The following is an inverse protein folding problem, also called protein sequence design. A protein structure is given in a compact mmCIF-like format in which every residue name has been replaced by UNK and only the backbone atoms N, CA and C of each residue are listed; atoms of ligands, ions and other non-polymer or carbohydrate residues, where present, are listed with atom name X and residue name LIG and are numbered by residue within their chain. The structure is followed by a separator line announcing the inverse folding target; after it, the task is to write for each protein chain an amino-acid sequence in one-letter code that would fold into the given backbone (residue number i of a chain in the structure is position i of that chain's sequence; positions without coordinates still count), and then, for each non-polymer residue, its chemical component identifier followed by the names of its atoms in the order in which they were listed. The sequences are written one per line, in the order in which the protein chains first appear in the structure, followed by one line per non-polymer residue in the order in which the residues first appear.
data_IF_546176288718
#
_entry.id   IF_546176288718
#
_cell.length_a   1.000
_cell.length_b   1.000
_cell.length_c   1.000
_cell.angle_alpha   90.00
_cell.angle_beta   90.00
_cell.angle_gamma   90.00
#
_symmetry.space_group_name_H-M   'P 1'
#
loop_
_entity.id
_entity.type
_entity.pdbx_description
1 polymer ?
#
# COMPACT_ATOMS: atom_id res chain seq x y z
N UNK A 1 -3.19 -8.87 35.46
CA UNK A 1 -3.46 -9.99 34.00
C UNK A 1 -2.29 -9.05 33.25
N UNK A 2 -1.80 -10.04 32.68
CA UNK A 2 -0.77 -8.89 32.05
C UNK A 2 -1.17 -8.62 30.20
N UNK A 3 -1.25 -7.34 30.39
CA UNK A 3 -1.93 -7.08 29.13
C UNK A 3 -1.09 -7.40 27.32
N UNK A 4 -0.13 -7.65 27.68
CA UNK A 4 0.48 -8.34 26.72
C UNK A 4 -0.01 -9.72 25.99
N UNK A 5 -0.95 -10.33 26.63
CA UNK A 5 -1.46 -11.96 26.60
C UNK A 5 -2.93 -11.59 25.91
N UNK A 6 -3.40 -10.31 25.65
CA UNK A 6 -4.82 -10.15 25.12
C UNK A 6 -4.16 -9.48 23.71
N UNK A 7 -3.04 -9.27 23.26
CA UNK A 7 -2.75 -9.03 21.86
C UNK A 7 -1.88 -9.46 21.24
N UNK A 8 -2.34 -10.70 20.81
CA UNK A 8 -1.30 -11.96 20.46
C UNK A 8 -0.72 -11.09 19.08
N UNK A 9 -1.74 -10.46 18.26
CA UNK A 9 -1.85 -10.00 16.61
C UNK A 9 -1.22 -8.38 16.76
N UNK A 10 -0.76 -8.03 15.68
CA UNK A 10 -0.47 -6.82 15.24
C UNK A 10 -1.58 -5.86 15.20
N UNK A 11 -1.18 -4.57 15.24
CA UNK A 11 -2.29 -3.21 15.14
C UNK A 11 -3.17 -3.74 14.05
N UNK A 12 -3.81 -2.81 14.22
CA UNK A 12 -5.34 -2.71 13.05
C UNK A 12 -4.30 -1.97 12.10
N UNK A 13 -3.85 -0.52 12.62
CA UNK A 13 -3.34 0.16 10.91
C UNK A 13 -1.98 -1.15 10.53
N UNK A 14 -1.24 -1.68 10.61
CA UNK A 14 0.14 -2.56 10.56
C UNK A 14 -0.60 -3.63 10.23
N UNK A 15 -2.01 -4.32 10.43
CA UNK A 15 -2.77 -5.30 9.63
C UNK A 15 -3.22 -4.92 8.38
N UNK A 16 -3.92 -3.58 8.51
CA UNK A 16 -3.92 -2.93 7.18
C UNK A 16 -2.65 -2.56 6.39
N UNK A 17 -1.88 -2.74 6.56
CA UNK A 17 -0.56 -2.11 5.98
C UNK A 17 -0.20 -3.74 5.45
N UNK A 18 -0.29 -4.60 6.08
CA UNK A 18 0.03 -5.60 5.50
C UNK A 18 -0.53 -6.45 4.50
N UNK A 19 -1.98 -6.44 4.72
CA UNK A 19 -3.16 -6.38 3.61
C UNK A 19 -2.65 -6.31 2.56
N UNK A 20 -2.16 -4.79 2.29
CA UNK A 20 -2.46 -4.43 1.40
C UNK A 20 -1.29 -4.61 0.86
N UNK A 21 0.10 -4.91 1.12
CA UNK A 21 1.29 -5.65 0.60
C UNK A 21 1.08 -6.73 0.41
N UNK A 22 0.45 -7.53 0.94
CA UNK A 22 0.12 -8.79 0.18
C UNK A 22 -0.65 -9.15 -0.82
N UNK A 23 -1.53 -8.20 -1.07
CA UNK A 23 -2.80 -7.74 -1.83
C UNK A 23 -1.56 -7.42 -3.54
N UNK A 24 -1.17 -6.77 -3.49
CA UNK A 24 0.11 -6.00 -4.22
C UNK A 24 0.87 -7.24 -4.65
N UNK A 25 1.60 -8.13 -3.51
CA UNK A 25 2.11 -9.05 -4.04
C UNK A 25 1.60 -10.33 -5.14
N UNK A 26 0.59 -11.07 -4.38
CA UNK A 26 -0.23 -11.80 -4.85
C UNK A 26 -0.80 -11.29 -5.98
N UNK A 27 -1.28 -10.17 -6.78
CA UNK A 27 -1.72 -9.65 -7.82
C UNK A 27 -0.91 -9.22 -8.64
N UNK A 28 0.80 -8.71 -8.52
CA UNK A 28 1.67 -8.19 -9.38
C UNK A 28 2.64 -9.28 -9.85
N UNK A 29 1.99 -10.47 -10.53
CA UNK A 29 3.68 -11.31 -10.75
C UNK A 29 3.03 -12.16 -12.11
N UNK A 30 3.27 -10.97 -13.21
CA UNK A 30 3.37 -11.25 -14.50
C UNK A 30 2.46 -11.65 -15.45
N UNK A 31 0.97 -12.07 -14.35
CA UNK A 31 -0.67 -12.31 -14.77
C UNK A 31 -1.15 -11.59 -15.39
N UNK A 32 -1.92 -11.52 -16.29
CA UNK A 32 -3.00 -10.95 -17.05
C UNK A 32 -4.45 -10.90 -16.14
N UNK A 33 -4.93 -9.12 -15.82
CA UNK A 33 -4.76 -8.45 -16.71
C UNK A 33 -3.40 -7.39 -16.42
N UNK A 34 -2.60 -7.60 -15.44
CA UNK A 34 -1.44 -7.02 -14.83
C UNK A 34 -0.55 -7.46 -15.42
N UNK A 35 0.40 -6.23 -15.87
CA UNK A 35 1.66 -5.84 -16.99
C UNK A 35 2.88 -6.23 -15.97
N UNK A 36 2.68 -5.82 -14.48
CA UNK A 36 3.91 -5.62 -13.74
C UNK A 36 4.17 -7.34 -12.93
N UNK A 37 5.32 -7.30 -13.05
CA UNK A 37 6.19 -8.40 -11.95
C UNK A 37 6.81 -7.89 -11.04
N UNK A 38 6.56 -7.68 -9.57
CA UNK A 38 6.99 -7.69 -9.03
C UNK A 38 7.90 -8.14 -7.76
N UNK A 39 9.21 -7.86 -7.56
CA UNK A 39 9.84 -8.64 -7.07
C UNK A 39 9.75 -8.55 -5.26
N UNK A 40 9.57 -7.40 -4.94
CA UNK A 40 9.46 -7.60 -3.49
C UNK A 40 8.10 -6.32 -3.25
N UNK A 41 7.38 -6.53 -2.24
CA UNK A 41 6.85 -5.86 -1.59
C UNK A 41 7.06 -5.80 -0.06
N UNK A 42 7.47 -4.88 0.55
CA UNK A 42 7.14 -4.45 2.02
C UNK A 42 6.50 -3.92 2.57
N UNK A 43 6.56 -4.13 3.87
CA UNK A 43 5.38 -3.22 4.42
C UNK A 43 6.06 -2.21 5.64
N UNK A 44 7.08 -1.73 5.03
CA UNK A 44 7.61 -0.33 5.32
C UNK A 44 8.29 0.34 4.07
N UNK A 45 8.64 1.82 4.22
CA UNK A 45 9.30 2.83 3.86
C UNK A 45 11.22 2.47 3.44
N UNK A 46 11.84 2.52 2.31
CA UNK A 46 13.09 2.64 2.64
C UNK A 46 13.15 3.66 1.68
N UNK A 47 14.42 4.19 2.13
CA UNK A 47 15.42 5.00 0.36
C UNK A 47 15.57 4.58 -0.60
N UNK A 48 15.64 5.06 -1.37
CA UNK A 48 16.18 4.63 -2.99
C UNK A 48 17.65 3.94 -3.12
N UNK A 49 17.88 4.29 -2.22
CA UNK A 49 19.51 3.44 -2.39
C UNK A 49 19.29 1.96 -1.61
N UNK A 50 18.33 1.77 -1.23
CA UNK A 50 18.34 0.46 -0.22
C UNK A 50 18.09 -0.76 -0.89
N UNK A 51 16.84 -0.17 -2.43
CA UNK A 51 16.06 -0.85 -3.24
C UNK A 51 16.95 -1.73 -4.20
N UNK A 52 17.18 -2.92 -3.77
CA UNK A 52 18.55 -4.03 -4.99
C UNK A 52 17.58 -4.52 -5.93
N UNK A 53 16.06 -5.20 -5.76
CA UNK A 53 15.69 -5.62 -6.55
C UNK A 53 14.53 -4.97 -7.44
N UNK A 54 14.50 -4.87 -8.41
CA UNK A 54 13.02 -4.08 -9.05
C UNK A 54 12.24 -5.04 -10.01
N UNK A 55 10.77 -4.62 -10.08
CA UNK A 55 10.08 -3.30 -9.78
C UNK A 55 9.86 -3.83 -8.16
N UNK A 56 10.01 -2.69 -7.46
CA UNK A 56 9.88 -2.99 -5.74
C UNK A 56 8.76 -2.24 -5.15
N UNK A 57 7.75 -2.74 -4.41
CA UNK A 57 7.00 -2.02 -3.87
C UNK A 57 6.78 -1.85 -2.41
N UNK A 58 6.51 -0.44 -1.62
CA UNK A 58 6.68 -0.51 -0.27
C UNK A 58 5.16 0.68 0.33
N UNK A 59 5.07 0.07 0.86
CA UNK A 59 3.49 0.29 1.99
C UNK A 59 3.74 0.65 3.15
N UNK A 60 3.32 1.92 3.16
CA UNK A 60 3.45 2.65 4.75
C UNK A 60 2.52 3.81 5.11
N UNK A 61 2.29 3.37 6.46
CA UNK A 61 1.34 4.05 7.15
C UNK A 61 1.92 5.11 8.09
N UNK A 62 0.92 6.55 7.33
CA UNK A 62 1.48 7.54 8.08
C UNK A 62 -0.07 8.49 9.07
N UNK A 63 -0.09 9.62 8.83
CA UNK A 63 -1.37 10.29 9.23
C UNK A 63 -2.88 9.86 9.27
N UNK A 64 -3.13 9.55 11.01
CA UNK A 64 -4.73 9.31 10.98
C UNK A 64 -5.34 10.47 11.46
N UNK A 65 -6.67 10.71 10.86
CA UNK A 65 -7.39 11.63 11.00
C UNK A 65 -8.74 10.75 11.69
N UNK A 66 -9.25 11.35 12.58
CA UNK A 66 -10.61 10.75 13.47
C UNK A 66 -11.81 11.78 13.06
N UNK A 67 -12.98 11.29 13.09
CA UNK A 67 -14.16 11.98 12.85
C UNK A 67 -14.99 11.32 14.15
N UNK A 68 -15.82 12.06 15.12
CA UNK A 68 -16.57 11.41 16.14
C UNK A 68 -17.77 11.92 15.95
N UNK A 69 -18.69 10.76 15.51
CA UNK A 69 -20.59 11.46 15.77
C UNK A 69 -20.89 10.86 16.43
N UNK A 70 -22.12 11.64 17.25
CA UNK A 70 -22.92 11.26 18.12
C UNK A 70 -23.36 9.59 18.28
N UNK A 71 -23.66 9.21 19.65
CA UNK A 71 -24.02 7.78 20.21
C UNK A 71 -22.77 6.80 19.55
N UNK A 72 -21.28 7.49 19.91
CA UNK A 72 -20.52 6.40 20.08
C UNK A 72 -19.57 6.22 19.15
N UNK A 73 -19.67 6.78 17.64
CA UNK A 73 -19.48 6.33 16.50
C UNK A 73 -18.39 7.41 16.19
N UNK A 74 -17.10 6.76 15.54
CA UNK A 74 -15.85 7.34 15.07
C UNK A 74 -15.68 6.50 13.93
N UNK A 75 -15.42 7.46 12.94
CA UNK A 75 -14.59 7.32 11.53
C UNK A 75 -13.24 7.65 11.94
N UNK A 76 -12.52 6.97 11.22
CA UNK A 76 -10.95 6.70 11.14
C UNK A 76 -10.46 6.79 9.21
N UNK A 77 -9.46 7.49 9.31
CA UNK A 77 -9.22 7.73 7.99
C UNK A 77 -7.32 7.48 8.29
N UNK A 78 -7.05 6.46 7.57
CA UNK A 78 -5.51 6.50 7.51
C UNK A 78 -4.81 6.79 6.32
N UNK A 79 -4.10 7.41 6.08
CA UNK A 79 -2.93 7.82 5.19
C UNK A 79 -1.78 6.95 4.53
N UNK A 80 -2.44 6.08 3.49
CA UNK A 80 -1.48 5.44 3.56
C UNK A 80 -0.80 5.45 1.59
N UNK A 81 0.88 5.64 2.50
CA UNK A 81 1.88 5.81 1.03
C UNK A 81 2.09 4.59 0.43
N UNK A 82 1.87 4.27 -1.03
CA UNK A 82 2.44 3.07 -1.33
C UNK A 82 3.33 3.86 -2.82
N UNK A 83 4.72 3.37 -2.47
CA UNK A 83 5.84 3.62 -3.48
C UNK A 83 6.14 2.78 -4.14
N UNK A 84 6.97 3.00 -5.40
CA UNK A 84 6.95 1.80 -6.12
C UNK A 84 8.37 2.35 -7.27
N UNK A 85 9.34 1.26 -7.08
CA UNK A 85 10.47 2.10 -7.83
C UNK A 85 11.00 0.83 -9.00
N UNK A 86 11.14 1.50 -9.95
CA UNK A 86 11.68 0.60 -11.26
C UNK A 86 12.54 0.82 -11.82
N UNK A 87 13.53 0.05 -12.45
CA UNK A 87 14.80 0.21 -13.08
C UNK A 87 14.61 -0.20 -14.35
N UNK A 88 14.63 0.90 -15.55
CA UNK A 88 14.78 0.25 -17.13
C UNK A 88 15.50 1.54 -17.37
N UNK A 89 16.52 0.92 -18.89
CA UNK A 89 17.12 1.60 -19.35
C UNK A 89 16.71 2.33 -20.70
N UNK A 90 15.46 1.46 -20.93
CA UNK A 90 14.80 1.95 -22.32
C UNK A 90 14.11 3.30 -22.12
N UNK A 91 13.01 2.96 -21.06
CA UNK A 91 11.74 3.74 -20.95
C UNK A 91 11.23 3.32 -19.40
N UNK A 92 11.87 4.20 -18.62
CA UNK A 92 11.77 4.30 -16.98
C UNK A 92 10.49 5.00 -16.95
N UNK A 93 9.89 5.84 -17.57
CA UNK A 93 8.68 6.90 -17.40
C UNK A 93 7.62 5.78 -17.56
N UNK A 94 7.51 5.15 -18.68
CA UNK A 94 6.54 4.56 -19.23
C UNK A 94 6.69 2.74 -18.27
N UNK A 95 7.42 2.63 -17.90
CA UNK A 95 7.79 1.35 -16.86
C UNK A 95 7.04 1.58 -15.37
N UNK A 96 7.47 2.81 -15.33
CA UNK A 96 6.47 3.43 -13.67
C UNK A 96 5.32 3.34 -14.08
N UNK A 97 4.86 4.00 -15.29
CA UNK A 97 3.13 4.27 -15.39
C UNK A 97 2.47 3.30 -15.81
N UNK A 98 3.32 1.74 -16.24
CA UNK A 98 2.38 0.77 -16.37
C UNK A 98 2.53 0.20 -14.61
N UNK A 99 3.37 0.23 -13.78
CA UNK A 99 3.70 -0.43 -12.69
C UNK A 99 2.28 0.56 -11.65
N UNK A 100 2.21 1.86 -11.52
CA UNK A 100 1.57 3.19 -11.29
C UNK A 100 -0.48 2.67 -11.47
N UNK A 101 -0.50 2.05 -12.46
CA UNK A 101 -1.44 1.84 -13.06
C UNK A 101 -1.90 0.92 -12.48
N UNK A 102 -1.17 -0.34 -12.33
CA UNK A 102 -1.76 -1.72 -11.78
C UNK A 102 -1.82 -1.65 -10.84
N UNK A 103 -1.24 -1.20 -10.19
CA UNK A 103 -1.34 -0.63 -8.16
C UNK A 103 -2.93 -0.10 -8.33
N UNK A 104 -3.11 0.93 -9.01
CA UNK A 104 -4.35 1.65 -8.50
C UNK A 104 -5.30 0.70 -8.91
N UNK A 105 -5.30 -0.49 -10.12
CA UNK A 105 -6.12 -1.53 -9.92
C UNK A 105 -6.28 -2.66 -9.05
N UNK A 106 -5.37 -2.55 -8.64
CA UNK A 106 -5.50 -3.53 -6.99
C UNK A 106 -5.63 -2.97 -6.10
N UNK A 107 -5.75 -1.82 -6.01
CA UNK A 107 -5.98 -0.98 -4.95
C UNK A 107 -7.79 -0.63 -4.66
N UNK A 108 -8.20 -0.56 -6.18
CA UNK A 108 -9.63 -0.49 -6.26
C UNK A 108 -10.41 -2.11 -6.24
N UNK A 109 -9.63 -2.70 -6.87
CA UNK A 109 -10.28 -4.46 -6.99
C UNK A 109 -10.89 -5.10 -5.36
N UNK A 110 -9.93 -4.26 -4.57
CA UNK A 110 -9.16 -4.60 -3.49
C UNK A 110 -10.11 -4.12 -2.21
N UNK A 111 -11.27 -2.83 -2.42
CA UNK A 111 -12.42 -2.07 -1.71
C UNK A 111 -13.97 -2.60 -1.71
N UNK A 112 -14.13 -3.16 -0.41
CA UNK A 112 -13.26 -2.83 0.80
C UNK A 112 -12.27 -3.79 0.63
N UNK A 113 -11.61 -3.74 1.84
CA UNK A 113 -10.51 -4.63 2.34
C UNK A 113 -10.71 -5.38 3.38
N UNK A 114 -9.95 -6.76 3.57
CA UNK A 114 -9.87 -7.32 4.90
C UNK A 114 -8.91 -7.24 5.38
N UNK A 115 -8.65 -7.07 6.81
CA UNK A 115 -7.91 -7.33 7.62
C UNK A 115 -8.19 -8.04 9.05
N UNK A 116 -6.74 -8.74 9.66
CA UNK A 116 -7.22 -9.04 10.84
C UNK A 116 -7.05 -8.22 12.01
N UNK A 117 -7.65 -7.90 13.11
CA UNK A 117 -7.49 -6.43 14.36
C UNK A 117 -6.72 -7.28 15.12
N UNK A 118 -6.60 -6.81 16.08
CA UNK A 118 -5.01 -7.32 17.41
C UNK A 118 -5.76 -8.26 18.12
N UNK A 119 -7.33 -8.68 18.26
CA UNK A 119 -7.59 -9.91 19.08
C UNK A 119 -7.58 -11.38 17.52
N UNK A 120 -7.08 -11.06 16.49
CA UNK A 120 -7.50 -11.95 15.53
C UNK A 120 -8.55 -12.53 15.09
N UNK A 121 -9.67 -11.09 15.23
CA UNK A 121 -10.90 -11.10 14.46
C UNK A 121 -10.90 -10.69 13.20
N UNK A 122 -11.29 -11.18 11.66
CA UNK A 122 -11.12 -10.06 10.82
C UNK A 122 -12.24 -8.82 10.43
N UNK A 123 -11.78 -8.11 10.36
CA UNK A 123 -12.42 -6.63 10.05
C UNK A 123 -12.20 -6.93 8.77
N UNK A 124 -13.23 -5.19 8.04
CA UNK A 124 -13.41 -4.82 6.54
C UNK A 124 -13.51 -3.54 6.99
N UNK A 125 -12.38 -2.91 6.06
CA UNK A 125 -12.28 -1.35 6.07
C UNK A 125 -13.48 -1.01 5.37
N UNK A 126 -13.79 0.26 5.40
CA UNK A 126 -15.64 1.06 4.90
C UNK A 126 -14.91 1.37 3.13
N UNK A 127 -14.01 2.11 3.14
CA UNK A 127 -13.80 2.67 2.04
C UNK A 127 -12.30 2.91 1.73
N UNK A 128 -11.69 2.55 0.49
CA UNK A 128 -10.42 2.75 -0.11
C UNK A 128 -9.90 4.25 -0.64
N UNK A 129 -9.80 4.97 -0.78
CA UNK A 129 -9.48 6.13 -1.93
C UNK A 129 -8.60 6.53 -2.05
N UNK A 130 -8.66 6.49 -3.51
CA UNK A 130 -6.67 7.41 -4.17
C UNK A 130 -6.94 8.68 -3.85
N UNK A 131 -5.84 9.33 -3.26
CA UNK A 131 -5.98 10.89 -3.44
C UNK A 131 -4.87 10.95 -4.22
N UNK A 132 -3.62 10.48 -4.51
CA UNK A 132 -2.79 11.47 -5.62
C UNK A 132 -2.08 10.43 -6.08
N UNK A 133 -1.34 10.67 -7.47
CA UNK A 133 -0.26 9.94 -8.25
C UNK A 133 1.12 10.93 -8.37
N UNK A 134 1.87 10.30 -8.08
CA UNK A 134 2.87 11.00 -7.76
C UNK A 134 4.14 10.49 -8.72
N UNK A 135 4.89 11.09 -9.41
CA UNK A 135 6.15 10.79 -10.11
C UNK A 135 7.58 11.79 -10.01
N UNK A 136 8.88 10.80 -10.05
CA UNK A 136 9.49 11.73 -9.95
C UNK A 136 10.15 12.38 -11.29
N UNK A 137 9.41 12.44 -12.45
CA UNK A 137 9.17 12.59 -13.89
C UNK A 137 10.41 12.06 -14.89
N UNK A 138 10.81 11.49 -14.36
CA UNK A 138 12.82 11.27 -14.91
C UNK A 138 13.82 10.91 -14.72
N UNK A 139 13.68 12.22 -13.46
CA UNK A 139 14.47 12.74 -13.01
C UNK A 139 16.02 12.20 -12.43
N UNK A 140 15.52 10.90 -11.91
CA UNK A 140 16.89 9.54 -11.64
C UNK A 140 16.94 8.30 -12.32
N UNK A 141 16.45 8.95 -13.91
CA UNK A 141 17.00 7.74 -14.89
C UNK A 141 18.36 7.13 -14.68
N UNK A 142 18.23 5.64 -14.27
CA UNK A 142 17.42 4.52 -15.36
C UNK A 142 16.60 4.02 -14.11
N UNK A 143 16.70 4.55 -12.73
CA UNK A 143 15.38 4.06 -11.52
C UNK A 143 14.46 5.46 -11.80
N UNK A 144 13.47 4.64 -11.89
CA UNK A 144 11.98 5.73 -11.88
C UNK A 144 11.36 5.48 -10.28
N UNK A 145 10.77 6.64 -9.35
CA UNK A 145 10.22 6.49 -8.82
C UNK A 145 8.64 7.05 -8.55
N UNK A 146 7.73 6.75 -8.05
CA UNK A 146 6.35 7.35 -8.12
C UNK A 146 5.75 6.76 -6.52
N UNK A 147 4.67 7.69 -6.23
CA UNK A 147 3.90 7.27 -4.88
C UNK A 147 2.50 7.63 -5.75
N UNK A 148 1.45 6.08 -4.72
CA UNK A 148 0.06 6.17 -5.03
C UNK A 148 0.05 6.93 -3.33
N UNK A 149 -0.78 7.59 -3.15
CA UNK A 149 -1.29 7.77 -2.05
C UNK A 149 -3.07 7.74 -1.85
N UNK A 150 -3.07 7.17 -0.49
CA UNK A 150 -4.46 6.51 -0.59
C UNK A 150 -4.94 6.73 0.96
N UNK A 151 -6.64 6.72 1.09
CA UNK A 151 -6.66 6.79 2.08
C UNK A 151 -7.84 6.00 2.81
N UNK A 152 -7.53 5.04 4.02
CA UNK A 152 -8.26 4.05 4.00
C UNK A 152 -8.83 4.65 5.37
N UNK A 153 -10.76 4.57 5.00
CA UNK A 153 -11.69 4.65 6.01
C UNK A 153 -11.64 3.21 6.78
N UNK A 154 -11.62 3.19 7.98
CA UNK A 154 -12.01 1.98 8.94
C UNK A 154 -12.74 2.21 10.37
#
# INVERSE_FOLDING_TARGET
MDASIARAHSTRRRSIVGAIASQLYQSLNGTAPFRSSVQSVEPRLRFWDEVTDFPAIQVGAGQETREYEGGGFRFRFLRITVRCYVHDNDDVILALEELLEDVETVLEDNDPLTYTDSTGKSQSTAKTTILSVDTDEGVLEPLGVGEVIVEIQY
#
